data_IF_722707852135
#
_entry.id   IF_722707852135
#
_cell.length_a   1.000
_cell.length_b   1.000
_cell.length_c   1.000
_cell.angle_alpha   90.00
_cell.angle_beta   90.00
_cell.angle_gamma   90.00
#
_symmetry.space_group_name_H-M   'P 1'
#
loop_
_entity.id
_entity.type
_entity.pdbx_description
1 polymer ?
#
# COMPACT_ATOMS: atom_id res chain seq x y z
N UNK A 1 7.75 -7.66 41.68
CA UNK A 1 6.99 -7.08 41.86
C UNK A 1 6.18 -6.65 40.59
N UNK A 2 4.59 -7.21 40.64
CA UNK A 2 3.91 -7.45 39.98
C UNK A 2 3.60 -6.63 38.70
N UNK A 3 3.68 -6.51 37.37
CA UNK A 3 3.95 -5.93 36.65
C UNK A 3 2.22 -6.11 35.88
N UNK A 4 1.56 -4.36 36.74
CA UNK A 4 0.50 -3.98 36.24
C UNK A 4 0.05 -3.78 34.80
N UNK A 5 -0.29 -4.24 34.08
CA UNK A 5 -0.37 -4.34 32.34
C UNK A 5 -0.92 -2.78 32.50
N UNK A 6 -0.34 -1.85 32.22
CA UNK A 6 -0.60 -0.51 31.55
C UNK A 6 -1.62 -0.21 30.53
N UNK A 7 -2.85 -0.03 30.60
CA UNK A 7 -3.96 0.23 29.66
C UNK A 7 -3.90 1.77 29.96
N UNK A 8 -3.91 2.05 28.18
CA UNK A 8 -4.15 2.93 27.86
C UNK A 8 -5.16 3.49 26.94
N UNK A 9 -6.01 4.59 26.57
CA UNK A 9 -7.00 5.02 25.87
C UNK A 9 -6.76 5.17 24.40
N UNK A 10 -6.84 4.56 23.57
CA UNK A 10 -6.21 4.39 22.08
C UNK A 10 -7.35 5.07 21.05
N UNK A 11 -7.34 5.67 20.23
CA UNK A 11 -8.54 6.77 19.36
C UNK A 11 -8.54 5.21 18.01
N UNK A 12 -9.89 5.04 18.02
CA UNK A 12 -10.17 4.06 16.76
C UNK A 12 -10.47 5.48 15.35
N UNK A 13 -9.75 5.05 14.37
CA UNK A 13 -10.22 6.07 13.47
C UNK A 13 -9.89 5.14 11.79
N UNK A 14 -11.14 5.56 11.29
CA UNK A 14 -10.95 4.88 9.59
C UNK A 14 -10.82 6.06 8.77
N UNK A 15 -10.35 5.24 7.87
CA UNK A 15 -10.44 6.18 6.19
C UNK A 15 -11.81 6.02 5.84
N UNK A 16 -12.30 7.39 4.73
CA UNK A 16 -13.68 7.46 4.20
C UNK A 16 -13.16 6.55 2.93
N UNK A 17 -13.18 5.64 2.32
CA UNK A 17 -12.23 4.91 1.00
C UNK A 17 -12.62 5.60 -0.20
N UNK A 18 -14.07 6.25 -0.42
CA UNK A 18 -14.47 6.88 -1.14
C UNK A 18 -14.05 8.30 -1.44
N UNK A 19 -13.96 9.01 -0.56
CA UNK A 19 -13.24 10.39 -0.91
C UNK A 19 -11.52 10.01 -1.23
N UNK A 20 -11.24 8.92 -0.65
CA UNK A 20 -9.80 8.65 -0.41
C UNK A 20 -9.18 8.15 -2.11
N UNK A 21 -10.41 7.37 -2.67
CA UNK A 21 -10.38 7.24 -4.02
C UNK A 21 -10.46 8.56 -5.36
N UNK A 22 -10.73 9.43 -4.88
CA UNK A 22 -10.89 10.89 -5.30
C UNK A 22 -9.96 11.80 -4.78
N UNK A 23 -9.33 11.24 -3.98
CA UNK A 23 -7.94 12.07 -3.84
C UNK A 23 -7.92 12.77 -2.47
N UNK A 24 -8.97 13.02 -1.78
CA UNK A 24 -9.56 13.22 -0.34
C UNK A 24 -9.19 12.48 0.51
N UNK A 25 -7.92 12.88 1.11
CA UNK A 25 -7.87 12.07 2.73
C UNK A 25 -9.04 12.61 3.89
N UNK A 26 -9.98 12.09 3.93
CA UNK A 26 -10.88 12.29 4.98
C UNK A 26 -10.82 10.87 6.02
N UNK A 27 -10.54 11.60 7.21
CA UNK A 27 -10.33 10.24 8.51
C UNK A 27 -11.94 10.75 9.75
N UNK A 28 -12.23 9.60 9.88
CA UNK A 28 -13.58 9.77 10.69
C UNK A 28 -13.09 9.28 12.44
N UNK A 29 -13.32 9.70 13.12
CA UNK A 29 -13.21 9.30 14.58
C UNK A 29 -14.43 8.08 15.20
N UNK A 30 -14.28 6.64 15.23
CA UNK A 30 -15.27 6.18 16.20
C UNK A 30 -15.34 6.26 17.27
N UNK A 31 -13.95 6.55 18.35
CA UNK A 31 -13.98 6.59 19.49
C UNK A 31 -12.52 6.55 20.47
N UNK A 32 -12.75 5.59 21.36
CA UNK A 32 -11.79 5.04 22.16
C UNK A 32 -11.92 3.94 22.62
N UNK A 33 -10.54 2.99 22.21
CA UNK A 33 -10.96 1.43 22.82
C UNK A 33 -9.52 1.41 23.99
N UNK A 34 -9.96 0.79 25.08
CA UNK A 34 -8.82 0.78 26.43
C UNK A 34 -7.82 -0.64 25.65
N UNK A 35 -6.62 -0.21 25.33
CA UNK A 35 -5.66 -1.26 24.85
C UNK A 35 -4.88 -2.08 26.12
N UNK A 36 -4.15 -2.95 25.83
CA UNK A 36 -2.78 -3.24 26.85
C UNK A 36 -1.87 -2.35 26.14
N UNK A 37 -0.81 -1.64 26.63
CA UNK A 37 0.24 -0.97 26.76
C UNK A 37 1.31 -1.69 27.07
N UNK A 38 2.90 -2.21 26.23
CA UNK A 38 3.82 -1.83 26.86
C UNK A 38 4.84 -1.71 25.77
N UNK A 39 5.29 -0.67 25.80
CA UNK A 39 6.02 0.11 25.00
C UNK A 39 7.23 -0.46 23.71
N UNK A 40 7.34 -1.87 24.34
CA UNK A 40 8.28 -3.03 23.64
C UNK A 40 7.58 -3.68 23.12
N UNK A 41 6.27 -3.90 23.04
CA UNK A 41 5.32 -4.77 22.35
C UNK A 41 4.21 -4.43 21.69
N UNK A 42 4.61 -2.82 21.99
CA UNK A 42 3.47 -2.12 21.03
C UNK A 42 3.87 -1.70 19.31
N UNK A 43 2.99 -2.07 18.20
CA UNK A 43 3.67 -2.58 17.21
C UNK A 43 3.35 -0.37 16.90
N UNK A 44 4.53 0.10 16.39
CA UNK A 44 4.77 1.60 15.70
C UNK A 44 3.03 1.47 15.03
N UNK A 45 2.74 3.10 14.96
CA UNK A 45 1.79 3.27 13.49
C UNK A 45 2.83 3.13 12.39
N UNK A 46 1.95 2.77 11.58
CA UNK A 46 2.48 2.55 9.88
C UNK A 46 2.74 4.13 9.60
N UNK A 47 4.38 4.37 9.54
CA UNK A 47 5.21 5.35 8.79
C UNK A 47 5.01 5.41 7.38
N UNK A 48 4.47 6.40 6.88
CA UNK A 48 5.07 6.31 5.63
C UNK A 48 6.32 6.46 5.72
N UNK A 49 7.23 5.98 4.25
CA UNK A 49 8.46 6.07 4.13
C UNK A 49 9.09 7.81 4.56
N UNK A 50 10.19 8.05 4.94
CA UNK A 50 10.80 9.00 5.23
C UNK A 50 11.78 9.60 3.68
N UNK A 51 11.80 11.14 3.33
CA UNK A 51 12.53 11.03 2.51
C UNK A 51 13.88 10.48 2.06
N UNK A 52 14.57 10.34 3.19
CA UNK A 52 15.58 9.25 2.98
C UNK A 52 15.84 7.94 2.96
N UNK A 53 14.38 7.38 2.51
CA UNK A 53 14.01 5.91 2.00
C UNK A 53 14.02 5.77 0.26
N UNK A 54 14.06 7.24 -0.52
CA UNK A 54 13.83 7.69 -1.61
C UNK A 54 14.57 7.00 -2.55
N UNK A 55 16.06 7.11 -2.33
CA UNK A 55 17.09 6.32 -2.90
C UNK A 55 16.72 5.03 -2.92
N UNK A 56 16.64 4.16 -1.95
CA UNK A 56 16.43 3.11 -2.07
C UNK A 56 15.06 2.73 -2.75
N UNK A 57 13.94 3.37 -2.87
CA UNK A 57 13.03 3.03 -3.27
C UNK A 57 13.32 3.39 -4.85
N UNK A 58 14.16 4.40 -5.29
CA UNK A 58 14.35 4.60 -6.78
C UNK A 58 14.97 3.26 -7.63
N UNK A 59 16.31 2.81 -6.18
CA UNK A 59 17.31 1.70 -6.97
C UNK A 59 16.49 0.33 -7.40
N UNK A 60 15.22 0.10 -6.25
CA UNK A 60 14.15 -0.88 -6.21
C UNK A 60 12.65 -0.69 -7.25
N UNK A 61 13.09 0.47 -7.92
CA UNK A 61 12.44 0.91 -8.42
C UNK A 61 13.38 0.41 -10.34
N UNK A 62 14.66 0.58 -10.27
CA UNK A 62 14.96 0.35 -11.51
C UNK A 62 15.21 -1.09 -11.40
N UNK A 63 15.58 -1.51 -10.44
CA UNK A 63 16.14 -3.20 -10.76
C UNK A 63 14.42 -3.85 -10.86
N UNK A 64 13.42 -3.70 -10.49
CA UNK A 64 12.06 -3.79 -10.87
C UNK A 64 12.13 -4.20 -12.60
N UNK A 65 11.76 -2.65 -12.70
CA UNK A 65 11.56 -2.03 -14.09
C UNK A 65 11.97 -2.84 -15.56
N UNK A 66 14.02 -2.95 -14.39
CA UNK A 66 14.69 -3.60 -16.02
C UNK A 66 14.77 -4.74 -15.74
N UNK A 67 14.31 -5.97 -14.85
CA UNK A 67 14.30 -7.10 -14.85
C UNK A 67 12.57 -7.60 -14.66
N UNK A 68 11.59 -6.97 -15.54
CA UNK A 68 10.31 -6.93 -15.60
C UNK A 68 10.66 -8.18 -17.14
N UNK A 69 9.89 -9.70 -16.47
CA UNK A 69 10.01 -10.72 -17.59
C UNK A 69 8.73 -10.24 -18.89
N UNK A 70 8.75 -10.79 -19.81
CA UNK A 70 7.85 -10.68 -20.91
C UNK A 70 6.87 -11.61 -20.78
N UNK A 71 5.05 -11.75 -21.04
CA UNK A 71 4.68 -12.62 -20.51
C UNK A 71 4.10 -12.76 -18.92
N UNK A 72 4.86 -11.78 -18.52
CA UNK A 72 3.99 -11.56 -17.13
C UNK A 72 2.94 -10.47 -16.84
N UNK A 73 2.14 -10.53 -16.21
CA UNK A 73 1.04 -9.10 -15.80
C UNK A 73 1.93 -9.01 -14.32
N UNK A 74 2.00 -7.69 -13.53
CA UNK A 74 2.35 -7.45 -12.48
C UNK A 74 1.47 -6.65 -11.79
N UNK A 75 1.23 -6.91 -10.55
CA UNK A 75 0.17 -6.52 -9.28
C UNK A 75 1.01 -5.66 -9.13
N UNK A 76 0.76 -4.34 -9.12
CA UNK A 76 1.19 -3.09 -8.59
C UNK A 76 -0.20 -2.83 -7.43
N UNK A 77 0.27 -3.19 -5.69
CA UNK A 77 -0.72 -2.74 -4.92
C UNK A 77 0.00 -0.85 -4.23
N UNK A 78 -0.94 -0.52 -3.64
CA UNK A 78 -0.86 0.71 -3.02
C UNK A 78 0.40 1.00 -2.44
N UNK A 79 0.81 2.09 -1.98
CA UNK A 79 2.21 2.46 -1.46
C UNK A 79 3.01 2.97 -2.49
N UNK A 80 3.57 3.91 -0.80
CA UNK A 80 5.39 4.78 -1.93
C UNK A 80 6.07 3.94 -2.86
N UNK A 81 6.54 2.29 -2.50
CA UNK A 81 7.07 1.83 -3.07
C UNK A 81 7.13 1.38 -4.21
N UNK A 82 5.74 1.04 -4.53
CA UNK A 82 4.80 0.34 -6.03
C UNK A 82 4.57 1.62 -6.66
N UNK A 83 4.25 3.03 -6.23
CA UNK A 83 4.66 4.58 -6.82
C UNK A 83 5.94 4.80 -7.63
N UNK A 84 6.88 4.34 -6.54
CA UNK A 84 8.55 4.95 -7.24
C UNK A 84 8.21 4.22 -8.59
N UNK A 85 7.88 2.43 -8.56
CA UNK A 85 8.28 1.39 -10.01
C UNK A 85 7.15 2.08 -11.03
N UNK A 86 6.00 2.53 -10.40
CA UNK A 86 5.18 2.91 -11.51
C UNK A 86 5.75 4.67 -12.42
N UNK A 87 6.38 5.26 -11.61
CA UNK A 87 6.49 6.35 -12.20
C UNK A 87 7.98 6.16 -13.22
N UNK A 88 8.95 4.96 -12.79
CA UNK A 88 10.08 5.03 -13.13
C UNK A 88 9.59 4.10 -14.95
N UNK A 89 8.10 3.83 -14.67
CA UNK A 89 7.43 3.56 -15.86
C UNK A 89 7.10 4.90 -16.60
N UNK A 90 6.84 5.41 -16.18
CA UNK A 90 5.69 6.64 -17.02
C UNK A 90 4.21 6.06 -16.47
N UNK A 91 4.14 5.39 -15.79
CA UNK A 91 2.59 4.95 -15.22
C UNK A 91 2.18 5.91 -14.53
N UNK A 92 0.30 6.06 -14.28
CA UNK A 92 -0.34 6.39 -13.22
C UNK A 92 -0.50 5.46 -12.23
N UNK A 93 -0.52 5.44 -10.99
CA UNK A 93 -0.68 4.67 -9.82
C UNK A 93 -2.05 5.36 -8.93
N UNK A 94 -2.51 4.35 -8.25
CA UNK A 94 -4.31 4.49 -7.64
C UNK A 94 -3.63 4.41 -6.10
N UNK A 95 -4.08 5.07 -5.14
CA UNK A 95 -4.15 5.18 -3.61
C UNK A 95 -4.24 3.93 -3.02
N UNK A 96 -5.79 3.25 -3.49
CA UNK A 96 -6.02 2.15 -2.47
C UNK A 96 -5.83 0.96 -3.29
N UNK A 97 -6.86 0.87 -4.33
CA UNK A 97 -6.58 -0.64 -5.48
C UNK A 97 -5.64 -0.81 -5.47
N UNK A 98 -5.63 -1.83 -6.61
CA UNK A 98 -4.18 -2.83 -6.80
C UNK A 98 -4.52 -2.25 -8.72
N UNK A 99 -3.42 -1.85 -9.33
CA UNK A 99 -3.11 -1.28 -10.86
C UNK A 99 -2.31 -2.52 -11.26
N UNK A 100 -2.57 -3.23 -12.47
CA UNK A 100 -2.23 -4.26 -13.66
C UNK A 100 -1.54 -3.76 -13.96
N UNK A 101 -0.48 -3.93 -14.33
CA UNK A 101 0.72 -3.98 -15.55
C UNK A 101 1.24 -5.01 -16.25
N UNK A 102 0.84 -5.05 -17.60
CA UNK A 102 1.54 -5.66 -18.35
C UNK A 102 2.26 -5.18 -19.84
N UNK A 103 3.16 -5.63 -19.75
CA UNK A 103 4.73 -5.16 -20.98
C UNK A 103 4.78 -3.49 -20.64
N UNK A 104 5.12 -3.30 -19.60
CA UNK A 104 5.30 -2.13 -19.02
C UNK A 104 4.17 -0.91 -19.03
N UNK A 105 2.95 -1.35 -19.62
CA UNK A 105 1.59 -1.18 -19.78
C UNK A 105 0.47 -0.91 -18.76
N UNK A 106 -0.16 -0.18 -18.17
CA UNK A 106 -1.30 -0.09 -17.15
C UNK A 106 -2.35 -0.76 -18.18
N UNK A 107 -2.76 -1.99 -18.00
CA UNK A 107 -4.20 -2.53 -18.19
C UNK A 107 -5.41 -2.32 -17.83
N UNK A 108 -4.95 -2.58 -15.98
CA UNK A 108 -6.12 -1.77 -15.53
C UNK A 108 -5.61 -1.18 -14.49
N UNK A 109 -6.69 -0.68 -13.81
CA UNK A 109 -6.36 0.09 -12.69
C UNK A 109 -7.22 0.38 -11.53
N UNK A 110 -6.80 0.32 -10.31
CA UNK A 110 -7.63 0.88 -9.18
C UNK A 110 -8.61 -0.30 -8.62
N UNK A 111 -8.23 -1.85 -8.80
CA UNK A 111 -8.87 -3.28 -9.22
C UNK A 111 -9.20 -3.45 -7.51
N UNK A 112 -10.45 -4.17 -7.08
CA UNK A 112 -10.82 -4.95 -6.02
C UNK A 112 -10.56 -6.23 -6.89
N UNK A 113 -10.40 -6.66 -5.20
CA UNK A 113 -10.29 -8.53 -5.60
C UNK A 113 -10.63 -9.09 -6.32
N UNK A 114 -12.22 -8.93 -6.64
CA UNK A 114 -13.14 -9.74 -7.99
C UNK A 114 -12.48 -9.31 -9.30
N UNK A 115 -12.33 -7.73 -9.15
CA UNK A 115 -11.55 -7.55 -10.44
C UNK A 115 -11.02 -7.89 -10.91
N UNK A 116 -9.51 -8.33 -10.39
CA UNK A 116 -8.38 -8.71 -9.96
C UNK A 116 -8.17 -10.46 -10.26
N UNK A 117 -8.74 -10.75 -9.65
CA UNK A 117 -8.75 -12.34 -10.06
C UNK A 117 -9.47 -12.56 -11.10
N UNK A 118 -10.54 -11.92 -11.73
CA UNK A 118 -10.75 -12.13 -12.94
C UNK A 118 -9.82 -11.55 -14.24
N UNK A 119 -9.13 -10.73 -13.83
CA UNK A 119 -7.53 -10.41 -14.51
C UNK A 119 -6.50 -11.59 -14.94
N UNK A 120 -6.80 -11.91 -13.55
CA UNK A 120 -5.37 -12.92 -13.70
C UNK A 120 -5.22 -14.17 -14.16
N UNK A 121 -7.02 -14.86 -13.77
CA UNK A 121 -6.73 -15.82 -14.17
C UNK A 121 -6.42 -16.73 -15.32
N UNK A 122 -6.07 -15.92 -16.51
CA UNK A 122 -5.48 -17.08 -17.43
C UNK A 122 -3.93 -16.86 -17.53
N UNK A 123 -3.49 -15.61 -16.96
CA UNK A 123 -2.26 -14.56 -17.56
C UNK A 123 -1.05 -15.83 -16.49
N UNK A 124 0.27 -15.49 -16.59
CA UNK A 124 1.05 -15.67 -15.91
C UNK A 124 1.40 -14.66 -15.26
N UNK A 125 1.64 -14.36 -13.65
CA UNK A 125 0.95 -12.94 -12.58
C UNK A 125 2.06 -13.20 -11.89
N UNK A 126 3.05 -11.66 -11.54
CA UNK A 126 3.78 -11.23 -10.12
C UNK A 126 2.90 -10.38 -9.52
#
# INVERSE_FOLDING_TARGET
>A
MSSAALRVSSAVVDIDEESYRQGRLRARLFGYLKIPYQKKYVQKLKSGSPESERYCQEAIACEIAENMQEGFSYIMGPGTTTRAIMQRLGLPNTLLGVDLVYKKKLIANDLNERQLLKNIKKNKTK
#
